data_IF_594710429982
#
_entry.id   IF_594710429982
#
_cell.length_a   1.000
_cell.length_b   1.000
_cell.length_c   1.000
_cell.angle_alpha   90.00
_cell.angle_beta   90.00
_cell.angle_gamma   90.00
#
_symmetry.space_group_name_H-M   'P 1'
#
loop_
_entity.id
_entity.type
_entity.pdbx_description
1 polymer ?
#
# COMPACT_ATOMS: atom_id res chain seq x y z
N UNK A 1 3.85 15.26 -2.32
CA UNK A 1 4.85 15.08 -3.48
C UNK A 1 4.25 14.66 -4.78
N UNK A 2 4.75 15.20 -6.05
CA UNK A 2 4.58 14.56 -7.03
C UNK A 2 5.42 13.86 -7.92
N UNK A 3 5.76 12.55 -7.41
CA UNK A 3 6.93 11.36 -8.06
C UNK A 3 7.06 11.49 -9.66
N UNK A 4 8.31 11.61 -9.92
CA UNK A 4 8.35 11.63 -11.80
C UNK A 4 8.45 10.30 -11.86
N UNK A 5 8.93 9.19 -11.26
CA UNK A 5 8.42 7.90 -11.74
C UNK A 5 8.38 7.06 -10.52
N UNK A 6 8.59 5.34 -10.54
CA UNK A 6 8.43 4.63 -9.50
C UNK A 6 9.74 4.38 -8.88
N UNK A 7 10.91 5.02 -9.69
CA UNK A 7 12.42 4.70 -9.32
C UNK A 7 12.44 6.06 -8.36
N UNK A 8 12.80 6.84 -8.41
CA UNK A 8 12.22 8.51 -7.72
C UNK A 8 11.49 7.88 -6.14
N UNK A 9 10.82 7.06 -6.34
CA UNK A 9 9.15 6.64 -5.45
C UNK A 9 10.08 6.07 -4.51
N UNK A 10 10.92 4.94 -5.08
CA UNK A 10 11.74 4.06 -4.18
C UNK A 10 12.74 4.94 -3.62
N UNK A 11 13.36 5.44 -4.26
CA UNK A 11 14.60 6.32 -3.50
C UNK A 11 14.37 7.24 -2.48
N UNK A 12 13.27 7.93 -3.10
CA UNK A 12 12.21 8.66 -1.58
C UNK A 12 12.31 8.05 -0.36
N UNK A 13 11.65 6.71 -0.80
CA UNK A 13 11.23 5.57 0.77
C UNK A 13 12.19 5.38 1.14
N UNK A 14 13.35 5.37 0.51
CA UNK A 14 14.89 4.54 0.86
C UNK A 14 15.51 6.02 1.85
N UNK A 15 15.62 6.52 1.17
CA UNK A 15 16.26 7.87 1.92
C UNK A 15 15.40 8.75 3.32
N UNK A 16 13.82 8.17 3.15
CA UNK A 16 13.66 8.71 4.20
C UNK A 16 13.28 7.52 5.31
N UNK A 17 13.28 6.67 5.10
CA UNK A 17 13.33 5.17 6.01
C UNK A 17 14.38 5.50 6.60
N UNK A 18 14.31 4.17 8.07
CA UNK A 18 15.60 3.93 8.85
C UNK A 18 16.74 3.22 8.03
N UNK A 19 17.22 3.38 6.79
CA UNK A 19 17.81 2.74 6.00
C UNK A 19 18.85 3.62 6.04
N UNK A 20 20.56 3.40 6.22
CA UNK A 20 21.64 3.69 6.01
C UNK A 20 21.93 3.98 4.89
N UNK A 21 22.10 2.43 4.18
CA UNK A 21 22.22 2.55 2.27
C UNK A 21 21.28 1.48 1.90
N UNK A 22 21.51 1.60 0.36
CA UNK A 22 20.69 0.39 -0.21
C UNK A 22 20.95 -1.05 0.10
N UNK A 23 21.56 -1.58 1.15
CA UNK A 23 22.27 -2.85 0.69
C UNK A 23 21.48 -3.42 2.72
N UNK A 24 21.53 -2.46 3.16
CA UNK A 24 20.87 -2.14 4.64
C UNK A 24 19.41 -2.63 4.09
N UNK A 25 19.29 -1.21 3.41
CA UNK A 25 17.80 -1.23 2.83
C UNK A 25 16.82 -2.75 2.20
N UNK A 26 17.61 -3.13 1.49
CA UNK A 26 17.86 -4.86 0.96
C UNK A 26 17.23 -6.06 2.67
N UNK A 27 17.89 -5.72 3.16
CA UNK A 27 18.33 -6.44 4.84
C UNK A 27 17.22 -6.14 5.36
N UNK A 28 17.28 -5.24 5.70
CA UNK A 28 16.03 -4.92 6.69
C UNK A 28 14.36 -4.67 6.22
N UNK A 29 14.34 -5.23 4.57
CA UNK A 29 13.06 -5.05 3.49
C UNK A 29 12.94 -7.09 3.75
N UNK A 30 14.23 -7.64 3.78
CA UNK A 30 13.76 -8.77 3.48
C UNK A 30 14.35 -9.90 2.31
N UNK A 31 14.53 -8.65 1.54
CA UNK A 31 14.63 -8.90 -0.04
C UNK A 31 16.07 -8.65 -0.62
N UNK A 32 16.64 -9.46 -1.58
CA UNK A 32 17.87 -9.64 -2.19
C UNK A 32 18.20 -8.04 -2.67
N UNK A 33 19.33 -8.19 -2.71
CA UNK A 33 19.93 -6.56 -2.99
C UNK A 33 19.66 -6.30 -4.41
N UNK A 34 19.59 -7.28 -5.07
CA UNK A 34 18.86 -6.97 -6.24
C UNK A 34 17.68 -6.85 -6.74
N UNK A 35 16.84 -7.32 -6.03
CA UNK A 35 15.41 -6.75 -5.71
C UNK A 35 15.29 -4.79 -5.37
N UNK A 36 16.22 -4.56 -4.50
CA UNK A 36 16.31 -2.84 -4.42
C UNK A 36 17.05 -1.99 -5.98
N UNK A 37 18.37 -2.65 -6.22
CA UNK A 37 18.79 -2.70 -7.48
C UNK A 37 17.58 -2.38 -9.15
N UNK A 38 17.31 -3.58 -8.93
CA UNK A 38 16.18 -3.77 -9.80
C UNK A 38 14.73 -2.25 -10.00
N UNK A 39 14.90 -2.29 -8.58
CA UNK A 39 13.44 -1.31 -8.05
C UNK A 39 13.99 0.43 -8.98
N UNK A 40 15.08 0.18 -8.30
CA UNK A 40 15.52 1.85 -8.22
C UNK A 40 16.08 2.25 -10.21
N UNK A 41 16.00 0.90 -10.64
CA UNK A 41 16.23 0.38 -12.54
C UNK A 41 14.78 0.92 -13.34
N UNK A 42 13.66 0.23 -12.55
CA UNK A 42 12.53 0.30 -13.14
C UNK A 42 11.81 1.79 -14.00
N UNK A 43 11.56 1.57 -14.99
CA UNK A 43 10.45 3.04 -15.47
C UNK A 43 9.16 2.69 -15.45
N UNK A 44 8.70 0.75 -15.27
CA UNK A 44 7.19 1.07 -15.18
C UNK A 44 7.55 -0.61 -14.74
N UNK A 45 7.03 -0.26 -13.06
CA UNK A 45 6.90 -1.48 -12.66
C UNK A 45 5.98 -2.77 -12.95
N UNK A 46 5.21 -3.71 -12.83
CA UNK A 46 5.07 -4.84 -12.13
C UNK A 46 3.59 -4.56 -11.40
N UNK A 47 2.33 -5.07 -12.16
CA UNK A 47 1.45 -5.51 -11.00
C UNK A 47 2.28 -6.11 -9.32
N UNK A 48 2.73 -7.23 -10.16
CA UNK A 48 3.38 -7.84 -8.56
C UNK A 48 4.84 -7.20 -7.83
N UNK A 49 5.64 -6.21 -8.71
CA UNK A 49 6.30 -5.03 -8.36
C UNK A 49 5.84 -4.20 -6.96
N UNK A 50 4.33 -3.58 -8.05
CA UNK A 50 3.62 -2.66 -7.12
C UNK A 50 3.27 -3.36 -5.68
N UNK A 51 2.48 -4.29 -5.82
CA UNK A 51 2.19 -4.93 -4.37
C UNK A 51 3.34 -5.30 -3.47
N UNK A 52 4.23 -5.98 -4.26
CA UNK A 52 5.35 -6.19 -3.25
C UNK A 52 5.75 -5.01 -2.53
N UNK A 53 6.10 -3.69 -3.43
CA UNK A 53 6.66 -2.50 -2.61
C UNK A 53 5.80 -1.83 -1.46
N UNK A 54 4.62 -2.02 -1.81
CA UNK A 54 3.43 -1.57 -0.90
C UNK A 54 3.19 -2.39 0.36
N UNK A 55 3.91 -3.71 -0.09
CA UNK A 55 3.17 -4.10 1.31
C UNK A 55 4.90 -4.36 2.29
N UNK A 56 5.72 -4.68 1.27
CA UNK A 56 7.27 -4.26 1.95
C UNK A 56 7.44 -2.88 2.26
N UNK A 57 6.94 -1.95 2.09
CA UNK A 57 6.98 -0.19 2.66
C UNK A 57 6.07 -0.22 3.88
N UNK A 58 5.29 -0.89 3.82
CA UNK A 58 4.05 -0.53 4.81
C UNK A 58 3.48 0.70 4.72
N UNK A 59 3.02 0.64 2.87
CA UNK A 59 2.35 2.21 2.25
C UNK A 59 0.78 1.51 1.81
N UNK A 60 -0.01 2.52 1.82
CA UNK A 60 -1.03 2.41 0.43
C UNK A 60 -1.16 1.69 -0.78
N UNK A 61 -1.43 0.87 -1.04
CA UNK A 61 -0.91 0.56 -2.72
C UNK A 61 -1.43 1.70 -3.33
N UNK A 62 -2.33 2.61 -3.41
CA UNK A 62 -2.45 3.40 -4.31
C UNK A 62 -1.73 4.82 -4.33
N UNK A 63 -0.71 5.25 -2.98
CA UNK A 63 0.40 5.59 -2.96
C UNK A 63 1.14 5.11 -4.24
N UNK A 64 1.62 3.53 -4.39
CA UNK A 64 2.54 2.72 -5.32
C UNK A 64 2.12 3.09 -6.55
N UNK A 65 0.57 2.51 -6.71
CA UNK A 65 0.16 3.22 -8.08
C UNK A 65 -0.14 4.79 -8.85
N UNK A 66 0.35 5.46 -7.98
CA UNK A 66 0.58 6.42 -8.41
C UNK A 66 1.93 6.92 -8.22
N UNK A 67 3.06 6.70 -8.06
CA UNK A 67 4.19 6.55 -8.25
C UNK A 67 4.51 5.50 -9.85
N UNK A 68 3.90 5.05 -9.56
CA UNK A 68 4.23 4.20 -10.83
C UNK A 68 3.42 4.62 -12.33
N UNK A 69 2.32 5.96 -12.10
CA UNK A 69 2.18 6.69 -13.20
C UNK A 69 0.72 5.76 -13.95
N UNK A 70 0.03 4.65 -13.08
CA UNK A 70 -1.21 3.87 -12.97
C UNK A 70 -1.96 4.72 -12.37
N UNK A 71 -2.12 5.66 -11.45
CA UNK A 71 -3.20 5.96 -10.91
C UNK A 71 -3.24 7.40 -11.11
N UNK A 72 -3.71 8.45 -10.90
CA UNK A 72 -3.74 9.90 -10.53
C UNK A 72 -3.64 10.50 -9.20
N UNK A 73 -3.26 11.00 -8.11
CA UNK A 73 -3.27 11.43 -7.03
C UNK A 73 -4.59 12.18 -6.44
N UNK A 74 -5.44 12.32 -7.29
CA UNK A 74 -6.92 12.63 -7.19
C UNK A 74 -7.41 11.34 -6.84
N UNK A 75 -7.55 10.51 -8.14
CA UNK A 75 -8.06 9.48 -7.71
C UNK A 75 -7.91 8.57 -6.51
N UNK A 76 -6.42 8.59 -6.15
CA UNK A 76 -5.55 7.81 -4.92
C UNK A 76 -6.70 8.37 -3.60
N UNK A 77 -7.04 9.50 -3.30
CA UNK A 77 -7.56 10.42 -2.11
C UNK A 77 -9.19 10.16 -1.99
N UNK A 78 -9.69 9.76 -3.40
CA UNK A 78 -11.23 9.15 -3.53
C UNK A 78 -11.23 7.91 -2.72
N UNK A 79 -10.41 6.86 -3.24
CA UNK A 79 -10.30 5.49 -2.57
C UNK A 79 -10.11 4.87 -0.68
N UNK A 80 -9.69 6.31 -0.45
CA UNK A 80 -9.92 6.03 1.16
C UNK A 80 -10.89 6.80 1.93
N UNK A 81 -11.97 5.96 2.15
CA UNK A 81 -13.19 6.08 3.14
C UNK A 81 -12.09 5.22 4.46
N UNK A 82 -11.88 6.22 5.07
CA UNK A 82 -10.87 5.59 6.37
C UNK A 82 -12.08 4.90 7.64
N UNK A 83 -11.03 3.71 7.69
CA UNK A 83 -12.56 3.41 8.89
C UNK A 83 -13.19 4.13 10.23
N UNK A 84 -12.17 5.69 10.46
CA UNK A 84 -11.93 6.43 10.92
C UNK A 84 -13.46 7.87 10.27
N UNK A 85 -13.71 7.37 9.21
CA UNK A 85 -14.88 8.04 8.43
C UNK A 85 -16.08 7.67 9.16
N UNK A 86 -15.76 5.93 9.62
CA UNK A 86 -17.15 6.14 10.31
C UNK A 86 -17.25 5.74 11.70
N UNK A 87 -18.08 6.02 11.86
CA UNK A 87 -19.20 6.31 13.06
C UNK A 87 -18.25 4.99 14.18
N UNK A 88 -18.66 4.84 15.32
CA UNK A 88 -18.43 3.72 16.46
C UNK A 88 -19.90 3.17 16.23
N UNK A 89 -20.50 3.96 15.93
CA UNK A 89 -22.33 3.85 16.07
C UNK A 89 -22.51 3.00 15.08
N UNK A 90 -21.69 3.46 13.53
CA UNK A 90 -21.64 2.51 12.91
C UNK A 90 -21.68 1.31 12.18
N UNK A 91 -19.86 1.07 12.99
CA UNK A 91 -19.50 0.19 13.02
C UNK A 91 -20.38 -0.62 13.77
N UNK A 92 -20.99 -0.01 15.39
CA UNK A 92 -22.00 -1.16 15.76
C UNK A 92 -22.88 -2.04 15.39
N UNK A 93 -23.51 -0.66 14.04
CA UNK A 93 -24.81 -1.56 13.74
C UNK A 93 -24.46 -2.29 12.66
N UNK A 94 -23.28 -2.17 12.14
CA UNK A 94 -23.05 -3.18 11.25
C UNK A 94 -23.07 -4.63 11.81
N UNK A 95 -21.79 -4.67 12.99
CA UNK A 95 -21.75 -5.68 13.57
C UNK A 95 -22.89 -6.56 13.96
N UNK A 96 -23.81 -5.33 14.37
CA UNK A 96 -25.26 -6.30 15.15
C UNK A 96 -26.12 -6.58 13.72
N UNK A 97 -26.20 -5.89 12.85
CA UNK A 97 -26.89 -6.04 11.45
C UNK A 97 -26.07 -7.85 11.31
N UNK A 98 -25.06 -7.74 10.70
CA UNK A 98 -24.07 -9.71 10.42
C UNK A 98 -24.40 -10.32 11.69
N UNK A 99 -24.66 -10.07 12.76
CA UNK A 99 -25.04 -11.32 13.77
C UNK A 99 -26.71 -12.10 13.65
N UNK A 100 -27.55 -11.08 13.40
CA UNK A 100 -28.86 -11.34 13.20
C UNK A 100 -28.81 -12.19 11.84
N UNK A 101 -28.42 -11.45 10.84
CA UNK A 101 -28.45 -11.89 9.83
C UNK A 101 -27.46 -13.70 9.17
N UNK A 102 -26.57 -13.72 10.52
CA UNK A 102 -26.15 -15.07 10.64
C UNK A 102 -27.37 -16.17 11.45
N UNK A 103 -27.50 -15.27 12.78
CA UNK A 103 -28.18 -16.28 13.35
C UNK A 103 -29.73 -16.54 12.63
N UNK A 104 -30.09 -16.12 11.63
CA UNK A 104 -31.15 -16.27 10.49
C UNK A 104 -31.19 -17.37 9.30
N UNK A 105 -29.73 -17.53 9.21
CA UNK A 105 -29.78 -19.02 8.63
C UNK A 105 -29.78 -20.42 8.97
N UNK A 106 -29.74 -20.28 10.09
CA UNK A 106 -29.93 -22.25 11.06
C UNK A 106 -31.21 -22.38 11.26
N UNK A 107 -31.81 -22.82 10.50
CA UNK A 107 -32.78 -23.60 10.46
C UNK A 107 -33.92 -23.96 9.27
N UNK A 108 -33.23 -25.18 8.85
CA UNK A 108 -34.23 -25.48 7.93
C UNK A 108 -33.82 -27.24 8.18
#
# INVERSE_FOLDING_TARGET
MQYNDFAGWVREQLDTGPYSDDADAARKLGVPPSTVARWLGVRRPTRATIREAATLFDVPIQDVLVAGGYMRPDEAASGAGTLGDISTGELQAELTRRALLDHGTGRS
#
